data_IF_601504433061
#
_entry.id   IF_601504433061
#
_cell.length_a   1.000
_cell.length_b   1.000
_cell.length_c   1.000
_cell.angle_alpha   90.00
_cell.angle_beta   90.00
_cell.angle_gamma   90.00
#
_symmetry.space_group_name_H-M   'P 1'
#
loop_
_entity.id
_entity.type
_entity.pdbx_description
1 polymer ?
#
# COMPACT_ATOMS: atom_id res chain seq x y z
N UNK A 1 4.52 -2.58 14.62
CA UNK A 1 3.87 -2.54 13.61
C UNK A 1 3.44 -3.95 12.87
N UNK A 2 4.96 -4.83 12.21
CA UNK A 2 4.26 -5.91 12.15
C UNK A 2 2.87 -6.64 12.06
N UNK A 3 2.52 -6.83 13.44
CA UNK A 3 1.52 -7.13 14.02
C UNK A 3 0.48 -6.64 13.18
N UNK A 4 0.32 -5.42 13.74
CA UNK A 4 -0.67 -5.09 13.39
C UNK A 4 -1.29 -4.73 12.07
N UNK A 5 0.14 -4.61 10.70
CA UNK A 5 -0.20 -4.50 9.28
C UNK A 5 -0.87 -6.23 9.17
N UNK A 6 -0.26 -6.80 9.76
CA UNK A 6 -0.67 -8.69 9.46
C UNK A 6 -2.06 -8.87 9.69
N UNK A 7 -2.87 -8.46 10.82
CA UNK A 7 -4.10 -8.53 11.58
C UNK A 7 -4.94 -7.45 10.60
N UNK A 8 -4.58 -6.16 10.07
CA UNK A 8 -5.32 -5.93 8.65
C UNK A 8 -5.43 -6.53 7.47
N UNK A 9 -4.27 -7.00 7.09
CA UNK A 9 -4.25 -7.93 5.65
C UNK A 9 -5.13 -8.64 5.72
N UNK A 10 -5.65 -9.49 7.08
CA UNK A 10 -6.41 -10.85 7.30
C UNK A 10 -7.22 -10.13 7.55
N UNK A 11 -8.01 -9.55 7.94
CA UNK A 11 -9.59 -8.17 7.69
C UNK A 11 -9.51 -8.05 6.64
N UNK A 12 -9.15 -7.20 5.68
CA UNK A 12 -8.78 -7.08 4.50
C UNK A 12 -9.32 -8.22 3.43
N UNK A 13 -8.84 -9.39 3.35
CA UNK A 13 -8.74 -10.40 2.77
C UNK A 13 -10.05 -10.89 3.40
N UNK A 14 -10.56 -11.56 4.41
CA UNK A 14 -11.54 -11.90 5.10
C UNK A 14 -13.14 -10.99 4.58
N UNK A 15 -12.64 -9.75 4.64
CA UNK A 15 -13.99 -8.89 4.07
C UNK A 15 -13.87 -8.55 2.52
N UNK A 16 -13.19 -8.94 1.87
CA UNK A 16 -13.26 -9.48 0.13
C UNK A 16 -13.43 -10.58 -0.10
N UNK A 17 -13.56 -12.18 0.61
CA UNK A 17 -13.77 -12.97 0.81
C UNK A 17 -14.96 -13.41 0.95
N UNK A 18 -16.06 -12.21 1.60
CA UNK A 18 -17.45 -12.33 1.63
C UNK A 18 -18.07 -11.53 0.57
N UNK A 19 -17.41 -10.47 -0.24
CA UNK A 19 -18.06 -9.68 -1.06
C UNK A 19 -17.17 -10.45 -2.85
N UNK A 20 -16.85 -11.62 -2.57
CA UNK A 20 -15.94 -11.82 -4.01
C UNK A 20 -16.76 -11.79 -4.98
N UNK A 21 -18.07 -12.09 -5.31
CA UNK A 21 -18.77 -12.15 -6.59
C UNK A 21 -18.87 -10.57 -6.89
N UNK A 22 -19.02 -9.34 -6.33
CA UNK A 22 -19.06 -8.17 -6.46
C UNK A 22 -17.82 -7.77 -6.77
N UNK A 23 -16.97 -8.16 -6.47
CA UNK A 23 -15.19 -7.54 -6.13
C UNK A 23 -14.54 -7.87 -7.96
N UNK A 24 -15.16 -9.55 -8.27
CA UNK A 24 -14.85 -9.55 -9.57
C UNK A 24 -15.83 -9.30 -10.35
N UNK A 25 -17.06 -9.00 -10.08
CA UNK A 25 -17.98 -7.89 -11.24
C UNK A 25 -16.88 -6.92 -11.78
N UNK A 26 -16.54 -6.11 -10.73
CA UNK A 26 -16.21 -4.73 -11.19
C UNK A 26 -14.87 -4.81 -12.11
N UNK A 27 -14.24 -4.04 -12.69
CA UNK A 27 -13.26 -3.88 -13.69
C UNK A 27 -11.78 -3.55 -13.05
N UNK A 28 -12.52 -3.12 -11.92
CA UNK A 28 -11.31 -1.40 -10.89
C UNK A 28 -11.01 -2.19 -9.78
N UNK A 29 -11.87 -2.83 -9.02
CA UNK A 29 -12.56 -3.07 -7.73
C UNK A 29 -10.88 -4.26 -7.19
N UNK A 30 -10.73 -5.45 -8.07
CA UNK A 30 -9.68 -6.59 -7.82
C UNK A 30 -8.46 -5.78 -7.57
N UNK A 31 -7.96 -4.77 -9.37
CA UNK A 31 -6.67 -4.44 -8.99
C UNK A 31 -6.41 -3.16 -7.84
N UNK A 32 -7.31 -2.30 -7.04
CA UNK A 32 -7.06 -1.77 -6.38
C UNK A 32 -6.61 -2.75 -4.73
N UNK A 33 -7.69 -3.56 -4.42
CA UNK A 33 -7.72 -4.77 -3.65
C UNK A 33 -6.30 -5.33 -3.74
N UNK A 34 -5.86 -5.88 -4.62
CA UNK A 34 -4.25 -6.12 -4.82
C UNK A 34 -2.99 -5.13 -4.70
N UNK A 35 -3.34 -3.98 -5.31
CA UNK A 35 -2.50 -3.15 -4.50
C UNK A 35 -2.55 -2.65 -2.97
N UNK A 36 -3.52 -2.50 -2.59
CA UNK A 36 -3.90 -2.11 -0.93
C UNK A 36 -3.39 -3.81 -0.20
N UNK A 37 -3.17 -4.90 -0.59
CA UNK A 37 -2.54 -5.40 0.00
C UNK A 37 -1.29 -5.34 -0.23
N UNK A 38 -1.00 -5.54 -1.14
CA UNK A 38 0.59 -5.55 -1.67
C UNK A 38 1.47 -4.37 -0.69
N UNK A 39 0.96 -3.54 -0.47
CA UNK A 39 1.25 -1.82 0.08
C UNK A 39 1.23 -2.43 2.04
N UNK A 40 0.16 -3.30 1.87
CA UNK A 40 0.05 -3.74 3.63
C UNK A 40 1.52 -4.90 3.75
N UNK A 41 1.46 -6.06 2.74
CA UNK A 41 2.66 -6.81 2.51
C UNK A 41 4.13 -6.06 2.83
N UNK A 42 3.75 -4.87 1.82
CA UNK A 42 5.19 -4.27 1.82
C UNK A 42 6.04 -3.86 3.44
N UNK A 43 4.44 -3.42 3.57
CA UNK A 43 4.70 -2.70 5.18
C UNK A 43 5.31 -3.30 6.32
N UNK A 44 4.69 -4.74 6.50
CA UNK A 44 4.61 -5.78 7.07
C UNK A 44 5.92 -6.23 7.11
N UNK A 45 7.15 -6.23 5.90
CA UNK A 45 8.03 -6.75 5.51
C UNK A 45 9.19 -6.27 6.05
N UNK A 46 9.00 -4.40 5.75
CA UNK A 46 9.77 -3.53 5.99
C UNK A 46 10.12 -3.27 7.79
N UNK A 47 8.47 -3.66 8.51
CA UNK A 47 8.66 -3.48 10.01
C UNK A 47 9.22 -5.04 10.83
N UNK A 48 9.45 -6.23 9.50
CA UNK A 48 10.32 -7.17 10.02
C UNK A 48 11.23 -7.07 9.96
N UNK A 49 12.23 -6.21 8.74
CA UNK A 49 13.27 -5.92 8.78
C UNK A 49 13.95 -5.06 9.45
N UNK A 50 13.40 -4.43 10.21
CA UNK A 50 13.71 -3.61 10.50
C UNK A 50 14.05 -3.78 12.28
N UNK A 51 13.19 -4.94 12.20
CA UNK A 51 13.72 -5.88 14.24
C UNK A 51 15.15 -6.52 13.69
N UNK A 52 15.67 -6.61 12.74
CA UNK A 52 17.01 -6.97 12.68
C UNK A 52 18.16 -6.16 13.20
N UNK A 53 18.50 -6.58 14.35
CA UNK A 53 19.89 -5.58 14.78
C UNK A 53 20.80 -5.73 13.46
N UNK A 54 21.80 -4.89 13.80
CA UNK A 54 23.03 -4.85 13.28
C UNK A 54 23.24 -4.26 11.62
N UNK A 55 21.70 -4.36 10.79
CA UNK A 55 21.42 -4.05 9.12
C UNK A 55 21.63 -2.49 9.27
N UNK A 56 22.97 -2.62 8.19
CA UNK A 56 23.21 -1.05 7.78
C UNK A 56 22.71 -0.28 6.84
N UNK A 57 22.07 0.66 7.18
CA UNK A 57 21.44 1.71 6.73
C UNK A 57 21.38 1.74 5.28
N UNK A 58 22.28 1.50 4.65
CA UNK A 58 22.06 1.83 2.75
C UNK A 58 21.82 0.45 2.47
N UNK A 59 21.92 -0.69 2.77
CA UNK A 59 21.19 -2.01 2.85
C UNK A 59 20.12 -2.54 2.97
N UNK A 60 19.63 -1.92 3.98
CA UNK A 60 18.18 -1.55 4.21
C UNK A 60 17.26 -0.61 3.57
N UNK A 61 17.67 0.45 3.06
CA UNK A 61 17.30 1.03 1.93
C UNK A 61 17.17 0.63 0.57
N UNK A 62 18.04 -0.49 0.21
CA UNK A 62 18.18 -1.37 -1.21
C UNK A 62 16.88 -1.86 -0.54
N UNK A 63 16.42 -2.43 0.25
CA UNK A 63 15.51 -3.71 0.49
C UNK A 63 14.28 -2.72 0.46
N UNK A 64 14.48 -1.58 1.09
CA UNK A 64 12.83 -0.50 1.13
C UNK A 64 12.95 -0.67 0.04
N UNK A 65 13.29 0.11 -0.99
CA UNK A 65 13.51 0.19 -2.43
C UNK A 65 13.10 -0.84 -3.37
N UNK A 66 13.67 -1.90 -3.35
CA UNK A 66 13.23 -3.01 -4.21
C UNK A 66 11.76 -3.77 -3.81
N UNK A 67 11.38 -3.94 -2.53
CA UNK A 67 9.97 -4.03 -1.92
C UNK A 67 9.02 -2.61 -2.64
N UNK A 68 9.40 -1.67 -2.87
CA UNK A 68 8.58 -0.24 -2.91
C UNK A 68 8.32 -0.61 -4.52
N UNK A 69 9.41 -0.83 -5.43
CA UNK A 69 9.33 -1.10 -6.64
C UNK A 69 7.93 -1.99 -7.24
N UNK A 70 8.16 -3.46 -6.27
CA UNK A 70 7.35 -4.68 -6.52
C UNK A 70 5.86 -3.88 -5.98
N UNK A 71 5.39 -3.06 -4.57
CA UNK A 71 4.23 -2.48 -4.66
C UNK A 71 3.68 -1.52 -6.01
N UNK A 72 4.57 -0.91 -6.17
CA UNK A 72 4.66 0.27 -7.38
C UNK A 72 3.92 -0.34 -9.02
N UNK A 73 4.48 -1.54 -8.88
CA UNK A 73 3.83 -2.37 -10.31
C UNK A 73 2.30 -2.68 -9.78
N UNK A 74 1.53 -3.00 -8.69
CA UNK A 74 0.44 -3.36 -8.31
C UNK A 74 -0.40 -2.09 -8.52
N UNK A 75 0.25 -0.76 -8.05
CA UNK A 75 0.02 0.28 -7.61
C UNK A 75 -0.63 1.11 -9.25
N UNK A 76 0.44 0.86 -10.28
CA UNK A 76 0.23 1.19 -11.53
C UNK A 76 -0.71 0.63 -12.47
N UNK A 77 -0.65 -0.62 -12.19
CA UNK A 77 -1.81 -1.67 -12.92
C UNK A 77 -3.28 -1.16 -12.09
N UNK A 78 -3.15 -0.78 -11.20
CA UNK A 78 -4.72 -0.30 -10.52
C UNK A 78 -5.27 1.20 -11.11
N UNK A 79 -4.20 2.24 -10.77
CA UNK A 79 -4.09 3.67 -11.35
C UNK A 79 -4.85 3.48 -12.99
N UNK A 80 -4.19 2.48 -14.00
CA UNK A 80 -4.05 2.37 -15.10
C UNK A 80 -5.75 1.85 -15.11
N UNK A 81 -6.09 1.29 -14.56
CA UNK A 81 -7.21 0.34 -14.61
C UNK A 81 -8.34 1.63 -14.18
N UNK A 82 -8.23 2.36 -13.16
CA UNK A 82 -8.78 3.23 -12.62
C UNK A 82 -9.27 4.64 -13.54
N UNK A 83 -7.97 4.66 -14.62
CA UNK A 83 -8.05 5.72 -15.57
C UNK A 83 -8.25 5.31 -17.33
N UNK A 84 -9.02 3.94 -16.88
CA UNK A 84 -9.36 3.62 -18.00
C UNK A 84 -11.02 2.97 -18.15
N UNK A 85 -11.06 3.07 -16.72
CA UNK A 85 -12.92 3.15 -16.65
C UNK A 85 -13.51 4.56 -16.83
N UNK A 86 -14.24 4.63 -17.67
CA UNK A 86 -15.78 5.61 -17.20
C UNK A 86 -16.36 5.80 -16.50
N UNK A 87 -16.39 4.52 -14.92
CA UNK A 87 -17.20 4.39 -13.90
C UNK A 87 -16.98 5.69 -12.96
N UNK A 88 -16.00 5.74 -12.62
CA UNK A 88 -15.38 6.16 -11.79
C UNK A 88 -15.56 8.14 -11.93
N UNK A 89 -16.87 8.27 -10.92
CA UNK A 89 -17.39 9.83 -10.78
C UNK A 89 -15.83 10.25 -10.30
N UNK A 90 -15.50 11.83 -10.99
CA UNK A 90 -13.96 11.63 -11.13
C UNK A 90 -13.85 12.54 -9.47
N UNK A 91 -14.78 12.96 -8.85
CA UNK A 91 -14.33 13.57 -6.93
C UNK A 91 -14.04 12.51 -6.49
N UNK A 92 -14.50 11.27 -6.67
CA UNK A 92 -14.22 9.93 -5.96
C UNK A 92 -12.50 9.78 -6.14
N UNK A 93 -12.19 10.01 -7.57
CA UNK A 93 -11.00 9.09 -8.56
C UNK A 93 -9.52 9.54 -7.58
N UNK A 94 -9.79 10.93 -7.65
CA UNK A 94 -8.44 11.68 -7.24
C UNK A 94 -8.35 11.02 -5.31
N UNK A 95 -9.13 11.13 -4.66
CA UNK A 95 -8.78 10.53 -3.15
C UNK A 95 -8.37 9.36 -3.27
N UNK A 96 -9.21 8.48 -3.81
CA UNK A 96 -8.76 6.78 -4.31
C UNK A 96 -7.27 6.95 -4.52
N UNK A 97 -6.43 7.76 -5.70
CA UNK A 97 -5.71 7.64 -6.54
C UNK A 97 -4.30 7.97 -5.33
N UNK A 98 -4.65 8.80 -4.44
CA UNK A 98 -3.91 9.43 -3.06
C UNK A 98 -3.51 8.92 -2.47
N UNK A 99 -4.37 8.22 -2.22
CA UNK A 99 -4.38 6.69 -0.99
C UNK A 99 -3.82 6.00 -1.14
N UNK A 100 -3.37 5.53 -2.64
CA UNK A 100 -2.21 3.99 -2.99
C UNK A 100 -1.03 4.74 -3.16
N UNK A 101 -1.25 5.93 -3.79
CA UNK A 101 0.15 6.31 -4.46
C UNK A 101 1.42 6.91 -3.22
N UNK A 102 0.16 7.78 -2.02
CA UNK A 102 0.94 8.72 -1.09
C UNK A 102 1.93 7.63 -0.20
N UNK A 103 1.23 6.35 0.88
CA UNK A 103 2.46 5.68 1.11
C UNK A 103 3.58 5.32 0.34
N UNK A 104 3.12 4.88 -1.36
CA UNK A 104 4.13 4.16 -1.64
C UNK A 104 5.40 5.24 -2.11
N UNK A 105 5.09 6.90 -2.02
CA UNK A 105 5.81 7.80 -2.98
C UNK A 105 6.86 7.92 -1.22
N UNK A 106 5.94 7.61 -0.22
CA UNK A 106 6.96 8.15 1.31
C UNK A 106 7.85 7.14 1.42
N UNK A 107 7.49 5.75 1.17
CA UNK A 107 8.48 4.58 0.79
C UNK A 107 9.85 4.80 0.23
N UNK A 108 9.94 5.41 -0.73
CA UNK A 108 10.59 5.60 -2.22
C UNK A 108 11.75 6.76 -1.75
N UNK A 109 10.82 7.62 -0.89
CA UNK A 109 11.68 8.71 -0.14
C UNK A 109 12.41 8.35 0.83
N UNK A 110 12.14 7.80 2.00
CA UNK A 110 12.29 6.82 2.99
C UNK A 110 13.65 5.93 2.27
N UNK A 111 13.34 5.19 1.50
CA UNK A 111 14.28 4.10 1.10
C UNK A 111 15.96 5.18 -0.13
N UNK A 112 15.09 5.85 -0.27
CA UNK A 112 16.46 6.52 -1.04
C UNK A 112 17.34 8.09 -0.45
N UNK A 113 16.44 8.11 0.99
CA UNK A 113 17.51 8.57 1.93
C UNK A 113 18.22 7.86 2.79
N UNK A 114 17.62 6.76 2.87
CA UNK A 114 18.50 5.65 3.69
C UNK A 114 19.90 5.19 2.79
N UNK A 115 19.72 4.82 0.99
CA UNK A 115 21.01 4.67 0.78
C UNK A 115 21.90 5.87 0.74
N UNK A 116 21.31 7.02 0.50
CA UNK A 116 22.09 8.46 0.62
C UNK A 116 22.93 8.22 1.91
N UNK A 117 22.68 7.45 3.26
CA UNK A 117 23.17 7.32 4.51
C UNK A 117 22.79 8.49 5.36
N UNK A 118 21.40 9.38 5.24
CA UNK A 118 20.87 10.12 5.97
C UNK A 118 20.09 9.45 7.02
N UNK A 119 20.47 9.92 8.00
CA UNK A 119 19.74 9.18 9.44
C UNK A 119 18.00 9.51 9.46
N UNK A 120 17.97 10.56 8.55
CA UNK A 120 16.05 11.10 8.66
C UNK A 120 15.39 9.88 7.63
N UNK A 121 16.35 9.45 7.20
CA UNK A 121 15.22 8.08 6.16
C UNK A 121 14.84 7.38 6.82
N UNK A 122 15.02 6.50 8.16
CA UNK A 122 14.85 6.01 8.91
C UNK A 122 13.12 6.78 9.71
N UNK A 123 12.84 7.71 9.59
CA UNK A 123 11.45 8.64 10.05
C UNK A 123 10.65 8.62 9.19
N UNK A 124 11.26 8.60 7.88
CA UNK A 124 10.40 8.92 6.79
C UNK A 124 10.05 7.11 6.48
N UNK A 125 10.82 6.45 6.78
CA UNK A 125 10.42 5.05 6.39
C UNK A 125 8.91 4.86 7.54
N UNK A 126 9.21 5.00 8.44
CA UNK A 126 8.23 4.80 9.89
C UNK A 126 7.17 5.96 9.48
N UNK A 127 6.61 6.89 8.55
CA UNK A 127 5.97 7.94 8.80
C UNK A 127 5.47 7.33 7.43
N UNK A 128 5.84 6.50 6.56
CA UNK A 128 5.48 5.51 5.22
C UNK A 128 4.63 4.50 5.80
N UNK A 129 4.89 3.94 6.97
CA UNK A 129 4.64 2.68 7.43
C UNK A 129 2.96 3.03 7.94
N UNK A 130 3.11 4.54 8.91
CA UNK A 130 1.65 4.70 9.23
C UNK A 130 0.58 5.49 7.82
N UNK A 131 1.59 5.83 6.99
CA UNK A 131 0.58 5.94 5.98
C UNK A 131 0.01 4.95 5.09
N UNK A 132 0.72 4.01 5.13
CA UNK A 132 0.36 2.67 4.31
C UNK A 132 -0.68 2.29 5.04
N UNK A 133 -0.84 2.30 6.41
CA UNK A 133 -1.78 1.46 7.42
C UNK A 133 -3.26 2.38 7.07
N UNK A 134 -3.21 3.96 7.25
CA UNK A 134 -4.45 4.59 7.03
C UNK A 134 -4.75 4.70 6.19
N UNK A 135 -4.18 4.33 5.14
CA UNK A 135 -4.61 4.09 3.09
C UNK A 135 -5.19 3.07 2.91
N UNK A 136 -4.62 2.04 3.44
CA UNK A 136 -5.68 0.49 3.72
C UNK A 136 -6.84 0.47 4.53
N UNK A 137 -6.69 0.93 5.50
CA UNK A 137 -7.93 1.03 6.18
C UNK A 137 -9.13 1.66 5.55
N UNK A 138 -8.43 2.84 4.99
CA UNK A 138 -9.33 3.75 4.34
C UNK A 138 -9.85 3.32 2.72
N UNK A 139 -9.19 2.49 2.02
CA UNK A 139 -9.50 1.78 0.92
C UNK A 139 -10.29 0.36 1.46
N UNK A 140 -10.00 0.00 2.25
CA UNK A 140 -11.08 -1.01 2.37
C UNK A 140 -12.37 -0.54 2.89
N UNK A 141 -12.93 0.35 3.60
CA UNK A 141 -13.88 0.86 3.85
C UNK A 141 -14.56 1.44 2.82
N UNK A 142 -14.01 2.06 1.73
CA UNK A 142 -14.31 2.72 0.14
C UNK A 142 -14.81 1.76 -0.35
N UNK A 143 -14.12 0.10 -0.17
CA UNK A 143 -14.41 -0.66 -0.44
C UNK A 143 -15.86 -1.40 -0.40
N UNK A 144 -15.78 -1.61 1.00
CA UNK A 144 -17.19 -1.83 1.86
C UNK A 144 -18.13 -0.58 1.09
N UNK A 145 -18.41 0.60 1.17
CA UNK A 145 -19.52 1.54 1.12
C UNK A 145 -19.69 1.12 -0.63
N UNK A 146 -18.69 1.18 -1.43
CA UNK A 146 -19.12 0.44 -2.93
C UNK A 146 -19.81 -0.65 -3.19
N UNK A 147 -19.72 -1.93 -2.55
CA UNK A 147 -20.23 -2.76 -2.89
C UNK A 147 -21.82 -2.63 -2.33
N UNK A 148 -22.18 -2.03 -1.25
CA UNK A 148 -23.55 -1.95 -0.72
C UNK A 148 -24.18 -0.84 -1.14
N UNK A 149 -23.53 -0.22 -2.49
CA UNK A 149 -24.29 0.92 -3.11
C UNK A 149 -25.40 0.03 -4.88
#
# INVERSE_FOLDING_TARGET
>A
MAGVTGALAGLLIVAMSVNIEVIVASRTLPARAGAAIATLVLTVAVSCLMLIPGTSGPVFGVEVLVGTAAAWVFELLAVRRVLRSDESQLRSRSGVLALGVLPLAAFTVGGALLVAGVAAGMVVVAVACVLAITAAVAISWVTLVEVRR
#
